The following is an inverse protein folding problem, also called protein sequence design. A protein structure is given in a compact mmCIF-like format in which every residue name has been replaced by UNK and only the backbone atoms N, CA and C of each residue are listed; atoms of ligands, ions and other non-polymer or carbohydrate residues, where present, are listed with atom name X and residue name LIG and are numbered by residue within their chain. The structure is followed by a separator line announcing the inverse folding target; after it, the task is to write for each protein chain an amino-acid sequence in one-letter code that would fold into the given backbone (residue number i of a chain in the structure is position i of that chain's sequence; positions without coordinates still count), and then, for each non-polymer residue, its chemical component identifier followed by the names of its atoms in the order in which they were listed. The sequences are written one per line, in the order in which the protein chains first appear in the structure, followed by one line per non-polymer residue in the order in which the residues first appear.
data_IF_057431516447
#
_entry.id   IF_057431516447
#
_cell.length_a   1.000
_cell.length_b   1.000
_cell.length_c   1.000
_cell.angle_alpha   90.00
_cell.angle_beta   90.00
_cell.angle_gamma   90.00
#
_symmetry.space_group_name_H-M   'P 1'
#
loop_
_entity.id
_entity.type
_entity.pdbx_description
1 polymer ?
#
# COMPACT_ATOMS: atom_id res chain seq x y z
N UNK A 1 1.73 -32.17 15.27
CA UNK A 1 2.84 -31.27 14.85
C UNK A 1 2.04 -30.08 14.53
N UNK A 2 2.57 -29.03 14.75
CA UNK A 2 2.04 -27.19 14.62
C UNK A 2 2.59 -27.40 12.88
N UNK A 3 1.72 -27.07 11.83
CA UNK A 3 2.29 -26.37 10.61
C UNK A 3 2.77 -25.12 10.71
N UNK A 4 3.51 -24.65 10.15
CA UNK A 4 4.19 -23.66 10.29
C UNK A 4 3.06 -22.71 9.78
N UNK A 5 2.82 -21.58 10.27
CA UNK A 5 1.89 -20.25 9.54
C UNK A 5 2.33 -20.16 8.50
N UNK A 6 2.00 -19.75 7.51
CA UNK A 6 2.39 -19.18 5.42
C UNK A 6 1.30 -18.18 5.72
N UNK A 7 1.58 -17.48 4.99
CA UNK A 7 1.06 -16.62 3.72
C UNK A 7 0.84 -16.70 2.75
N UNK A 8 -0.21 -16.70 2.35
CA UNK A 8 -0.80 -16.65 0.52
C UNK A 8 -0.16 -15.85 0.17
N UNK A 9 0.52 -15.66 -0.74
CA UNK A 9 1.25 -14.61 -1.93
C UNK A 9 0.02 -13.67 -2.60
N UNK A 10 -1.11 -14.15 -3.11
CA UNK A 10 -1.99 -13.55 -3.98
C UNK A 10 -2.94 -12.90 -2.82
N UNK A 11 -3.57 -13.52 -1.75
CA UNK A 11 -4.42 -13.04 -0.78
C UNK A 11 -3.95 -11.51 -0.30
N UNK A 12 -2.80 -12.23 0.44
CA UNK A 12 -2.05 -11.20 0.87
C UNK A 12 -1.62 -9.55 -0.03
N UNK A 13 -1.29 -9.96 -1.05
CA UNK A 13 -1.10 -8.80 -1.67
C UNK A 13 -2.15 -7.81 -2.60
N UNK A 14 -3.14 -8.69 -2.80
CA UNK A 14 -4.61 -8.08 -2.97
C UNK A 14 -5.36 -7.63 -1.95
N UNK A 15 -5.02 -8.11 -0.84
CA UNK A 15 -5.69 -7.47 0.30
C UNK A 15 -4.76 -5.89 0.86
N UNK A 16 -3.67 -6.24 1.03
CA UNK A 16 -2.76 -5.31 0.95
C UNK A 16 -3.11 -3.78 0.08
N UNK A 17 -3.23 -3.63 -1.25
CA UNK A 17 -3.01 -3.33 -2.38
C UNK A 17 -4.07 -3.08 -2.09
N UNK A 18 -5.92 -3.24 -2.06
CA UNK A 18 -7.06 -3.02 -1.74
C UNK A 18 -6.79 -1.78 -0.17
N UNK A 19 -6.13 -2.06 0.48
CA UNK A 19 -5.96 -1.28 1.70
C UNK A 19 -5.26 -0.08 1.41
N UNK A 20 -4.49 -0.26 1.18
CA UNK A 20 -3.37 0.60 0.54
C UNK A 20 -4.62 1.70 -0.77
N UNK A 21 -4.89 1.18 -1.51
CA UNK A 21 -5.51 2.20 -2.29
C UNK A 21 -7.05 3.19 -1.66
N UNK A 22 -7.96 1.93 -1.08
CA UNK A 22 -8.70 2.47 0.21
C UNK A 22 -8.14 3.48 0.98
N UNK A 23 -7.52 3.65 1.48
CA UNK A 23 -6.32 4.64 2.49
C UNK A 23 -6.45 5.80 1.63
N UNK A 24 -5.47 5.52 0.35
CA UNK A 24 -5.39 6.59 -0.18
C UNK A 24 -6.56 7.45 -0.42
N UNK A 25 -7.33 6.92 -1.21
CA UNK A 25 -8.69 7.54 -1.25
C UNK A 25 -9.53 8.13 -0.19
N UNK A 26 -9.29 7.79 1.26
CA UNK A 26 -9.41 8.35 2.37
C UNK A 26 -8.81 9.67 2.61
N UNK A 27 -7.79 9.35 2.21
CA UNK A 27 -6.39 10.66 2.48
C UNK A 27 -6.90 11.81 1.46
N UNK A 28 -7.32 11.73 0.74
CA UNK A 28 -7.77 12.60 -0.19
C UNK A 28 -8.95 13.61 -0.37
N UNK A 29 -9.76 12.64 0.21
CA UNK A 29 -11.33 12.91 0.84
C UNK A 29 -10.99 13.97 2.25
N UNK A 30 -10.22 13.21 3.09
CA UNK A 30 -9.37 14.38 4.36
C UNK A 30 -9.27 15.48 3.93
N UNK A 31 -7.84 15.27 2.88
CA UNK A 31 -7.59 16.70 2.50
C UNK A 31 -8.66 18.03 1.52
N UNK A 32 -9.53 17.41 0.97
CA UNK A 32 -10.88 18.06 0.85
C UNK A 32 -11.64 18.19 1.65
N UNK A 33 -12.00 18.08 2.67
CA UNK A 33 -12.88 18.23 3.85
C UNK A 33 -12.25 19.27 5.27
N UNK A 34 -10.75 19.05 5.36
CA UNK A 34 -9.90 20.02 6.04
C UNK A 34 -8.68 20.28 5.28
N UNK A 35 -9.03 21.33 4.25
CA UNK A 35 -7.75 22.46 3.92
C UNK A 35 -6.43 22.48 4.54
N UNK A 36 -6.96 23.10 5.45
CA UNK A 36 -5.97 23.60 6.81
C UNK A 36 -4.95 22.38 6.87
N UNK A 37 -5.60 21.57 7.20
CA UNK A 37 -4.36 20.33 7.31
C UNK A 37 -4.65 19.01 6.29
N UNK A 38 -4.26 19.55 5.44
CA UNK A 38 -3.80 19.26 3.78
C UNK A 38 -2.53 18.47 4.00
N UNK A 39 -2.76 17.14 3.79
CA UNK A 39 -1.12 16.40 3.39
C UNK A 39 -0.53 16.34 2.33
N UNK A 40 -1.35 16.45 0.89
CA UNK A 40 -1.20 16.51 -0.13
C UNK A 40 0.56 17.35 -0.31
N UNK A 41 0.67 18.26 -0.06
CA UNK A 41 2.35 19.10 0.09
C UNK A 41 2.95 18.22 0.38
N UNK A 42 2.86 17.38 1.09
CA UNK A 42 4.34 16.37 1.78
C UNK A 42 4.36 15.06 0.27
N UNK A 43 3.15 14.69 -0.27
CA UNK A 43 3.38 13.93 -0.99
C UNK A 43 3.87 14.58 -2.57
N UNK A 44 3.98 15.54 -3.24
CA UNK A 44 4.44 16.19 -4.18
C UNK A 44 6.03 15.66 -4.30
N UNK A 45 6.42 15.75 -3.21
CA UNK A 45 7.74 15.59 -2.82
C UNK A 45 8.22 13.97 -3.20
N UNK A 46 7.10 13.16 -2.63
CA UNK A 46 7.20 11.75 -2.91
C UNK A 46 7.15 11.11 -4.07
N UNK A 47 5.88 11.96 -5.11
CA UNK A 47 4.88 11.47 -6.32
C UNK A 47 5.50 12.33 -7.07
N UNK A 48 6.69 11.94 -8.17
CA UNK A 48 6.93 13.26 -8.92
C UNK A 48 6.06 12.83 -10.23
N UNK A 49 5.45 13.91 -10.76
CA UNK A 49 3.68 14.51 -11.61
C UNK A 49 2.76 14.47 -10.60
N UNK A 50 2.92 14.35 -9.34
CA UNK A 50 1.66 14.31 -8.85
C UNK A 50 1.63 16.00 -8.75
N UNK A 51 0.32 16.36 -9.10
CA UNK A 51 -0.24 17.90 -9.17
C UNK A 51 -1.74 17.92 -8.25
N UNK A 52 -1.72 18.72 -7.47
CA UNK A 52 -2.85 18.78 -6.69
C UNK A 52 -4.04 18.40 -7.33
N UNK A 53 -5.03 17.81 -7.13
CA UNK A 53 -6.32 17.66 -7.43
C UNK A 53 -6.56 17.67 -8.98
N UNK A 54 -5.74 16.84 -9.73
CA UNK A 54 -6.16 16.35 -10.89
C UNK A 54 -6.35 15.09 -10.92
N UNK A 55 -7.23 14.88 -12.11
CA UNK A 55 -7.70 13.54 -12.46
C UNK A 55 -6.77 12.45 -12.69
N UNK A 56 -5.86 12.67 -13.17
CA UNK A 56 -4.44 12.18 -13.59
C UNK A 56 -3.63 11.98 -12.39
N UNK A 57 -3.06 13.00 -11.65
CA UNK A 57 -2.52 12.44 -10.30
C UNK A 57 -3.41 11.94 -9.13
N UNK A 58 -4.82 11.84 -9.57
CA UNK A 58 -5.64 10.70 -8.32
C UNK A 58 -5.39 9.30 -8.73
N UNK A 59 -5.20 9.15 -10.52
CA UNK A 59 -5.11 7.60 -10.98
C UNK A 59 -3.76 7.21 -10.42
N UNK A 60 -2.65 7.80 -10.68
CA UNK A 60 -0.81 7.83 -10.09
C UNK A 60 -0.82 7.19 -8.82
N UNK A 61 -1.47 8.46 -7.83
CA UNK A 61 -1.78 8.24 -6.53
C UNK A 61 -2.15 7.05 -6.37
N UNK A 62 -3.13 6.22 -6.82
CA UNK A 62 -4.11 5.12 -6.76
C UNK A 62 -3.09 3.62 -7.23
N UNK A 63 -2.97 4.18 -8.50
CA UNK A 63 -1.85 3.26 -9.32
C UNK A 63 -0.67 2.53 -8.16
N UNK A 64 0.47 3.40 -7.95
CA UNK A 64 1.33 3.69 -6.90
C UNK A 64 1.27 2.82 -5.72
N UNK A 65 -0.08 3.26 -5.05
CA UNK A 65 -0.56 2.50 -3.73
C UNK A 65 -0.80 1.26 -3.49
N UNK A 66 -2.08 0.31 -5.39
CA UNK A 66 -1.88 -0.51 -5.46
C UNK A 66 -0.87 -1.43 -5.69
N UNK A 67 0.19 -0.50 -6.46
CA UNK A 67 1.35 -1.23 -6.65
C UNK A 67 2.28 -1.54 -5.62
N UNK A 68 2.58 -0.57 -4.59
CA UNK A 68 2.87 -0.72 -3.19
C UNK A 68 2.47 -1.93 -2.46
N UNK A 69 1.37 -2.62 -2.55
CA UNK A 69 1.19 -3.36 -2.02
C UNK A 69 1.38 -4.73 -2.62
N UNK A 70 1.41 -5.05 -4.02
CA UNK A 70 2.23 -5.68 -4.53
C UNK A 70 3.92 -5.94 -4.42
N UNK A 71 4.85 -4.43 -4.08
CA UNK A 71 5.86 -5.15 -3.93
C UNK A 71 6.12 -5.44 -2.72
N UNK A 72 5.22 -5.08 -1.38
CA UNK A 72 5.34 -5.70 0.00
C UNK A 72 5.55 -7.37 -0.10
N UNK A 73 4.01 -7.50 -1.03
CA UNK A 73 3.94 -9.18 -1.26
C UNK A 73 4.78 -9.88 -2.01
N UNK A 74 5.65 -9.12 -2.44
CA UNK A 74 6.78 -9.21 -3.07
C UNK A 74 8.19 -9.81 -2.46
N UNK A 75 8.37 -8.96 -1.49
CA UNK A 75 9.29 -9.42 -0.58
C UNK A 75 8.80 -10.05 0.63
N UNK A 76 7.78 -9.71 1.31
CA UNK A 76 7.80 -10.07 2.80
C UNK A 76 7.01 -11.12 2.62
N UNK A 77 6.18 -11.33 1.61
CA UNK A 77 5.57 -12.99 1.98
C UNK A 77 6.93 -14.50 1.63
N UNK A 78 7.81 -14.38 0.91
CA UNK A 78 8.82 -15.06 0.91
C UNK A 78 9.58 -15.01 2.26
N UNK A 79 10.06 -13.72 2.65
CA UNK A 79 10.64 -13.72 3.67
C UNK A 79 10.04 -14.64 4.87
N UNK A 80 8.68 -14.07 5.23
CA UNK A 80 8.23 -14.65 5.94
C UNK A 80 7.94 -15.83 6.00
N UNK A 81 7.30 -16.66 5.30
CA UNK A 81 7.53 -17.74 4.25
C UNK A 81 9.00 -18.49 5.06
N UNK A 82 10.11 -18.01 4.71
CA UNK A 82 11.00 -18.98 5.06
C UNK A 82 10.93 -19.06 6.64
N UNK A 83 11.31 -17.93 7.06
CA UNK A 83 11.61 -17.58 8.75
C UNK A 83 10.55 -18.50 9.28
N UNK A 84 9.69 -18.33 9.22
CA UNK A 84 8.12 -19.27 9.93
C UNK A 84 8.39 -21.02 9.37
N UNK A 85 9.06 -21.38 8.89
CA UNK A 85 9.63 -22.69 8.51
C UNK A 85 11.28 -23.23 9.53
N UNK A 86 11.47 -21.68 9.39
CA UNK A 86 13.07 -22.45 10.16
C UNK A 86 13.18 -21.71 11.85
N UNK A 87 12.19 -21.40 11.99
CA UNK A 87 12.06 -21.13 13.23
C UNK A 87 11.17 -21.79 14.28
N UNK A 88 10.44 -22.35 13.95
CA UNK A 88 9.77 -23.79 13.74
C UNK A 88 10.41 -25.18 13.82
N UNK A 89 11.36 -25.41 13.84
CA UNK A 89 12.49 -26.22 13.55
C UNK A 89 13.36 -26.14 14.88
#
# INVERSE_FOLDING_TARGET
MRRAPRIHFVAFGLSLSLFLGITFLLCVGYDLLFPAQAMYPNWIHLLPGFIWLSWGSLAIGLIDSLAYGWYVALIFVPLFNFFSVKLER
#
